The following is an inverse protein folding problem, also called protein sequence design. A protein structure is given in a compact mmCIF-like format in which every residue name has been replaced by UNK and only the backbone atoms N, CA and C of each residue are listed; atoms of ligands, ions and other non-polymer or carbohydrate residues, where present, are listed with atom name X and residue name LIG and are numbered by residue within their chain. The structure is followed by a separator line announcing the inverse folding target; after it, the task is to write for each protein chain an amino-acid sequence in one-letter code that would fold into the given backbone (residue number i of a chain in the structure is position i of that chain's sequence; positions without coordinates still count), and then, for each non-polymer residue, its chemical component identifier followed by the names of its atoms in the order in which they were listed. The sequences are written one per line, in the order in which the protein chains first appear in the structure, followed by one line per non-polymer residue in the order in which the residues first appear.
data_IF_283640567102
#
_entry.id   IF_283640567102
#
_cell.length_a   1.000
_cell.length_b   1.000
_cell.length_c   1.000
_cell.angle_alpha   90.00
_cell.angle_beta   90.00
_cell.angle_gamma   90.00
#
_symmetry.space_group_name_H-M   'P 1'
#
loop_
_entity.id
_entity.type
_entity.pdbx_description
1 polymer ?
#
# COMPACT_ATOMS: atom_id res chain seq x y z
N UNK A 1 55.20 4.71 -44.47
CA UNK A 1 53.94 4.26 -45.19
C UNK A 1 54.02 2.44 -45.24
N UNK A 2 53.08 2.23 -45.06
CA UNK A 2 52.13 1.44 -45.40
C UNK A 2 52.29 -0.14 -44.86
N UNK A 3 51.66 -1.18 -43.77
CA UNK A 3 50.62 -1.70 -44.04
C UNK A 3 49.97 -2.82 -43.11
N UNK A 4 49.13 -3.01 -43.00
CA UNK A 4 48.06 -3.94 -41.95
C UNK A 4 47.92 -5.28 -42.18
N UNK A 5 47.34 -6.06 -40.84
CA UNK A 5 46.46 -6.96 -40.93
C UNK A 5 47.51 -8.14 -40.81
N UNK A 6 47.05 -9.11 -39.38
CA UNK A 6 45.82 -10.14 -38.85
C UNK A 6 46.17 -10.42 -37.75
N UNK A 7 45.46 -10.96 -37.11
CA UNK A 7 44.58 -11.56 -36.54
C UNK A 7 44.33 -11.96 -34.91
N UNK A 8 43.94 -11.70 -34.30
CA UNK A 8 43.04 -12.17 -32.80
C UNK A 8 41.73 -12.13 -32.76
N UNK A 9 41.16 -13.54 -32.80
CA UNK A 9 39.87 -14.23 -32.33
C UNK A 9 39.25 -13.72 -31.48
N UNK A 10 38.93 -12.58 -31.15
CA UNK A 10 37.84 -13.02 -29.78
C UNK A 10 36.53 -13.45 -29.69
N UNK A 11 36.57 -14.93 -29.06
CA UNK A 11 35.40 -15.70 -28.93
C UNK A 11 34.63 -15.06 -28.55
N UNK A 12 33.83 -14.33 -29.23
CA UNK A 12 32.29 -13.80 -28.12
C UNK A 12 31.77 -15.47 -27.59
N UNK A 13 31.14 -15.17 -26.38
CA UNK A 13 30.38 -15.98 -25.65
C UNK A 13 29.12 -15.95 -26.13
N UNK A 14 28.50 -17.15 -26.69
CA UNK A 14 27.37 -16.82 -27.03
C UNK A 14 26.25 -16.20 -26.26
N UNK A 15 25.35 -15.33 -26.64
CA UNK A 15 24.12 -15.14 -25.41
C UNK A 15 23.22 -16.41 -25.62
N UNK A 16 23.03 -16.51 -23.95
CA UNK A 16 22.14 -17.19 -23.22
C UNK A 16 20.97 -17.09 -24.22
N UNK A 17 20.36 -18.72 -25.29
CA UNK A 17 18.86 -18.52 -25.71
C UNK A 17 18.15 -18.15 -24.62
N UNK A 18 17.03 -17.16 -25.15
CA UNK A 18 16.23 -16.84 -24.67
C UNK A 18 14.42 -18.21 -24.95
N UNK A 19 15.00 -19.01 -24.48
CA UNK A 19 14.21 -19.97 -24.38
C UNK A 19 14.19 -20.77 -22.51
N UNK A 20 13.54 -20.00 -21.29
CA UNK A 20 12.78 -21.25 -20.77
C UNK A 20 11.52 -20.92 -20.34
N UNK A 21 10.71 -21.44 -20.00
CA UNK A 21 9.50 -21.68 -19.04
C UNK A 21 8.79 -20.48 -18.92
N UNK A 22 7.80 -19.87 -19.63
CA UNK A 22 7.01 -18.91 -18.51
C UNK A 22 6.13 -18.19 -19.28
N UNK A 23 7.05 -17.72 -20.80
CA UNK A 23 6.49 -16.43 -21.57
C UNK A 23 5.34 -16.47 -21.47
N UNK A 24 5.16 -15.03 -20.46
CA UNK A 24 3.81 -14.01 -21.34
C UNK A 24 4.01 -13.59 -22.48
N UNK A 25 2.55 -13.86 -22.99
CA UNK A 25 2.98 -13.48 -25.06
C UNK A 25 2.93 -11.84 -24.76
N UNK A 26 4.39 -11.36 -25.52
CA UNK A 26 5.15 -9.61 -25.53
C UNK A 26 3.06 -8.96 -25.96
N UNK A 27 3.12 -8.50 -25.68
CA UNK A 27 2.05 -7.43 -26.12
C UNK A 27 2.11 -7.23 -27.83
N UNK A 28 1.27 -7.29 -28.22
CA UNK A 28 1.63 -7.06 -30.35
C UNK A 28 1.51 -5.13 -29.90
N UNK A 29 3.05 -4.82 -29.82
CA UNK A 29 2.99 -3.69 -29.88
C UNK A 29 3.14 -3.07 -31.04
N UNK A 30 2.12 -2.28 -31.79
CA UNK A 30 2.25 -2.08 -33.34
C UNK A 30 2.76 -0.67 -32.83
N UNK A 31 3.89 -0.82 -33.07
CA UNK A 31 4.25 1.23 -33.51
C UNK A 31 4.93 1.83 -31.80
N UNK A 32 4.27 1.06 -30.19
CA UNK A 32 4.44 1.61 -29.16
C UNK A 32 5.95 1.50 -28.30
N UNK A 33 6.73 1.87 -27.56
CA UNK A 33 7.66 1.55 -27.13
C UNK A 33 7.08 0.68 -25.66
N UNK A 34 7.72 -0.79 -25.14
CA UNK A 34 7.59 -1.50 -23.92
C UNK A 34 7.27 -0.40 -22.77
N UNK A 35 8.37 0.75 -22.92
CA UNK A 35 7.96 1.86 -21.98
C UNK A 35 6.64 2.20 -21.97
N UNK A 36 6.45 2.44 -23.00
CA UNK A 36 4.51 3.28 -22.92
C UNK A 36 3.77 2.69 -22.68
N UNK A 37 3.79 1.40 -23.11
CA UNK A 37 2.92 -0.12 -22.77
C UNK A 37 2.53 -0.02 -21.00
N UNK A 38 3.70 0.08 -20.33
CA UNK A 38 3.98 -0.40 -19.11
C UNK A 38 3.71 1.02 -18.19
N UNK A 39 3.40 2.37 -18.81
CA UNK A 39 3.29 3.42 -18.01
C UNK A 39 1.62 3.47 -18.53
N UNK A 40 0.90 2.99 -19.82
CA UNK A 40 -0.37 2.80 -19.56
C UNK A 40 -0.81 1.90 -19.00
N UNK A 41 -0.25 0.81 -18.50
CA UNK A 41 -0.92 -0.08 -17.47
C UNK A 41 -0.60 0.06 -16.32
N UNK A 42 0.15 1.09 -16.12
CA UNK A 42 0.43 1.57 -14.81
C UNK A 42 -0.74 2.36 -14.08
N UNK A 43 -0.80 3.49 -15.20
CA UNK A 43 -1.88 4.90 -15.25
C UNK A 43 -3.10 3.94 -14.65
N UNK A 44 -3.80 2.93 -15.96
CA UNK A 44 -4.83 2.34 -15.61
C UNK A 44 -5.25 2.07 -14.35
N UNK A 45 -4.21 1.19 -13.89
CA UNK A 45 -4.34 0.93 -11.98
C UNK A 45 -4.59 1.99 -11.45
N UNK A 46 -3.77 2.46 -11.36
CA UNK A 46 -3.73 3.77 -10.56
C UNK A 46 -4.92 4.66 -10.60
N UNK A 47 -5.54 4.65 -12.08
CA UNK A 47 -7.06 4.82 -12.05
C UNK A 47 -7.95 4.73 -11.40
N UNK A 48 -8.04 2.78 -11.10
CA UNK A 48 -8.59 1.71 -10.51
C UNK A 48 -8.91 2.62 -9.24
N UNK A 49 -7.44 2.87 -8.76
CA UNK A 49 -6.99 2.76 -7.34
C UNK A 49 -7.84 4.23 -7.01
N UNK A 50 -7.89 5.60 -7.81
CA UNK A 50 -8.82 6.68 -7.30
C UNK A 50 -9.88 6.96 -7.51
N UNK A 51 -10.76 5.86 -8.43
CA UNK A 51 -11.91 5.22 -8.51
C UNK A 51 -12.68 4.81 -7.66
N UNK A 52 -12.03 4.07 -6.58
CA UNK A 52 -12.43 2.90 -5.64
C UNK A 52 -12.32 4.12 -4.00
N UNK A 53 -11.39 4.54 -4.29
CA UNK A 53 -10.90 5.92 -3.31
C UNK A 53 -12.13 6.71 -2.98
N UNK A 54 -12.12 7.64 -4.44
CA UNK A 54 -13.14 8.55 -4.69
C UNK A 54 -14.89 7.98 -3.81
N UNK A 55 -15.20 7.32 -4.83
CA UNK A 55 -16.63 6.36 -4.46
C UNK A 55 -16.34 6.33 -3.43
N UNK A 56 -15.86 5.93 -1.84
CA UNK A 56 -15.93 5.45 -0.57
C UNK A 56 -15.18 6.76 0.05
N UNK A 57 -14.77 7.59 -0.31
CA UNK A 57 -13.99 9.04 0.29
C UNK A 57 -15.37 10.30 0.08
N UNK A 58 -16.18 10.28 -0.87
CA UNK A 58 -17.00 11.29 -0.47
C UNK A 58 -18.18 10.74 0.22
N UNK A 59 -18.95 9.39 0.10
CA UNK A 59 -20.00 9.39 0.86
C UNK A 59 -19.47 9.13 2.37
N UNK A 60 -18.18 8.97 2.95
CA UNK A 60 -17.83 8.86 4.04
C UNK A 60 -17.97 10.29 4.57
N UNK A 61 -17.09 11.00 3.85
CA UNK A 61 -17.17 12.45 4.47
C UNK A 61 -18.86 13.38 4.80
N UNK A 62 -19.61 13.14 3.29
CA UNK A 62 -20.63 13.37 3.80
C UNK A 62 -21.76 13.12 4.69
N UNK A 63 -21.64 11.66 4.77
CA UNK A 63 -22.38 10.66 5.67
C UNK A 63 -21.99 10.89 7.49
N UNK A 64 -20.51 11.19 7.71
CA UNK A 64 -19.58 11.52 8.73
C UNK A 64 -20.81 12.02 10.19
N UNK A 65 -21.22 13.11 9.52
CA UNK A 65 -21.96 13.69 10.89
C UNK A 65 -23.48 12.93 11.03
N UNK A 66 -24.05 12.36 10.27
CA UNK A 66 -25.26 11.60 10.13
C UNK A 66 -25.27 10.41 10.51
N UNK A 67 -24.34 9.16 10.54
CA UNK A 67 -23.60 8.32 11.06
C UNK A 67 -23.06 8.63 12.74
N UNK A 68 -22.77 9.65 12.86
CA UNK A 68 -21.68 10.11 13.96
C UNK A 68 -22.33 11.32 14.59
N UNK A 69 -23.59 11.50 15.00
CA UNK A 69 -23.92 12.77 15.32
C UNK A 69 -23.10 13.48 16.42
N UNK A 70 -22.51 14.49 16.52
CA UNK A 70 -21.85 15.35 17.13
C UNK A 70 -22.15 15.07 18.65
N UNK A 71 -21.56 14.44 19.96
CA UNK A 71 -22.09 15.01 20.94
C UNK A 71 -22.47 16.63 21.45
N UNK A 72 -23.26 16.48 22.41
CA UNK A 72 -23.45 18.34 22.58
C UNK A 72 -22.45 18.43 24.11
N UNK A 73 -21.62 19.15 23.36
CA UNK A 73 -20.10 19.34 24.73
C UNK A 73 -20.42 20.68 25.18
N UNK A 74 -21.56 21.76 24.61
CA UNK A 74 -21.38 22.56 25.39
C UNK A 74 -20.62 24.08 24.82
N UNK A 75 -19.81 23.55 23.67
CA UNK A 75 -18.76 24.49 23.15
C UNK A 75 -19.01 24.26 21.50
N UNK A 76 -18.80 25.32 20.79
CA UNK A 76 -19.10 25.17 19.30
C UNK A 76 -17.81 25.10 18.73
N UNK A 77 -16.99 24.89 18.00
CA UNK A 77 -15.72 25.49 17.29
C UNK A 77 -15.83 26.46 16.83
N UNK A 78 -14.59 27.25 16.92
CA UNK A 78 -14.76 28.89 16.34
C UNK A 78 -14.57 28.81 14.76
N UNK A 79 -15.45 29.85 14.44
CA UNK A 79 -15.22 29.87 12.87
C UNK A 79 -13.81 30.13 12.30
N UNK A 80 -12.51 30.17 12.93
CA UNK A 80 -11.69 30.20 12.26
C UNK A 80 -11.05 28.34 12.67
N UNK A 81 -11.92 27.72 13.38
CA UNK A 81 -11.63 26.21 13.33
C UNK A 81 -12.30 25.39 12.45
N UNK A 82 -12.77 25.78 11.85
CA UNK A 82 -13.82 25.14 10.84
C UNK A 82 -12.81 24.40 9.74
N UNK A 83 -12.37 25.25 9.19
CA UNK A 83 -11.76 25.03 8.06
C UNK A 83 -10.68 23.81 8.04
N UNK A 84 -9.99 24.09 9.25
CA UNK A 84 -8.97 22.75 10.02
C UNK A 84 -9.83 21.72 10.14
N UNK A 85 -10.89 21.67 10.87
CA UNK A 85 -12.20 20.13 11.11
C UNK A 85 -12.53 19.44 9.73
N UNK A 86 -12.73 20.73 8.54
CA UNK A 86 -13.52 19.88 7.63
C UNK A 86 -12.02 19.56 6.64
N UNK A 87 -10.72 19.75 6.47
CA UNK A 87 -9.76 19.11 6.55
C UNK A 87 -9.31 18.19 6.48
N UNK A 88 -9.59 17.70 8.28
CA UNK A 88 -8.90 16.52 8.83
C UNK A 88 -9.88 15.58 7.80
N UNK A 89 -11.68 15.81 8.32
CA UNK A 89 -12.55 15.09 7.97
C UNK A 89 -12.78 14.28 6.70
N UNK A 90 -12.17 15.67 5.71
CA UNK A 90 -11.82 15.04 4.20
C UNK A 90 -10.37 14.43 3.90
N UNK A 91 -9.27 14.56 4.78
CA UNK A 91 -8.25 13.56 4.75
C UNK A 91 -8.66 12.02 5.36
N UNK A 92 -9.14 12.35 6.49
CA UNK A 92 -9.71 10.95 7.30
C UNK A 92 -10.49 9.87 6.14
N UNK A 93 -11.56 10.43 5.86
CA UNK A 93 -12.49 10.14 4.34
C UNK A 93 -11.79 9.27 2.99
N UNK A 94 -10.86 10.37 3.05
CA UNK A 94 -9.89 10.02 1.81
C UNK A 94 -8.98 8.91 1.97
N UNK A 95 -8.45 8.97 3.55
CA UNK A 95 -7.49 7.83 3.85
C UNK A 95 -8.03 6.23 3.86
N UNK A 96 -9.49 6.38 4.36
CA UNK A 96 -10.38 5.29 4.71
C UNK A 96 -10.74 4.71 3.00
N UNK A 97 -10.94 5.58 1.97
CA UNK A 97 -10.98 5.55 0.62
C UNK A 97 -9.73 4.69 0.01
N UNK A 98 -9.23 5.29 0.34
CA UNK A 98 -7.28 4.58 0.16
C UNK A 98 -7.20 3.07 0.81
N UNK A 99 -7.63 3.14 1.93
CA UNK A 99 -7.44 1.91 2.66
C UNK A 99 -8.29 0.78 2.06
N UNK A 100 -9.85 1.16 1.38
CA UNK A 100 -10.38 0.10 1.07
C UNK A 100 -10.11 -0.25 -0.39
N UNK A 101 -9.46 0.76 -1.54
CA UNK A 101 -9.14 0.63 -2.30
C UNK A 101 -7.64 -0.32 -2.06
N UNK A 102 -6.49 -0.32 -0.94
CA UNK A 102 -5.63 -1.36 -0.84
C UNK A 102 -6.11 -2.58 -0.37
N UNK A 103 -7.17 -2.68 0.27
CA UNK A 103 -7.98 -3.98 0.57
C UNK A 103 -8.28 -4.58 -0.59
N UNK A 104 -8.73 -4.33 -1.28
CA UNK A 104 -8.95 -4.49 -3.22
C UNK A 104 -7.68 -5.35 -4.14
N UNK A 105 -6.58 -4.32 -4.21
CA UNK A 105 -5.42 -4.28 -4.94
C UNK A 105 -4.16 -4.50 -4.07
N UNK A 106 -4.20 -4.38 -2.68
CA UNK A 106 -2.77 -4.09 -2.29
C UNK A 106 -2.22 -5.68 -1.92
N UNK A 107 -2.84 -6.61 -1.55
CA UNK A 107 -2.47 -8.07 -1.33
C UNK A 107 -1.02 -8.21 -2.16
N UNK A 108 -1.76 -8.20 -3.46
CA UNK A 108 -0.60 -9.01 -4.75
C UNK A 108 0.43 -7.94 -4.68
N UNK A 109 0.84 -6.91 -4.16
CA UNK A 109 2.24 -6.27 -3.98
C UNK A 109 2.58 -6.69 -2.95
N UNK A 110 1.75 -6.79 -1.83
CA UNK A 110 2.41 -7.16 -0.46
C UNK A 110 3.14 -8.86 -0.87
N UNK A 111 2.63 -9.62 -1.50
CA UNK A 111 3.40 -11.53 -1.18
C UNK A 111 4.23 -10.77 -2.52
N UNK A 112 4.97 -10.09 -3.33
CA UNK A 112 5.96 -9.51 -3.78
C UNK A 112 6.89 -8.94 -2.99
N UNK A 113 6.30 -8.55 -1.92
CA UNK A 113 7.62 -7.81 -0.78
C UNK A 113 8.42 -9.00 -0.06
N UNK A 114 6.90 -10.18 0.60
CA UNK A 114 7.69 -11.01 1.14
C UNK A 114 7.58 -12.38 0.64
N UNK A 115 7.95 -12.70 -0.87
CA UNK A 115 8.01 -13.97 -1.40
C UNK A 115 8.27 -15.11 -0.52
N UNK A 116 8.90 -14.82 0.46
CA UNK A 116 9.29 -16.42 1.31
C UNK A 116 8.52 -16.48 2.48
N UNK A 117 7.72 -15.57 2.90
CA UNK A 117 6.33 -15.51 4.06
C UNK A 117 5.13 -15.18 3.31
N UNK A 118 4.18 -15.93 3.65
CA UNK A 118 2.85 -15.54 3.08
C UNK A 118 2.36 -14.71 4.30
N UNK A 119 2.53 -15.38 5.76
CA UNK A 119 2.00 -15.04 7.06
C UNK A 119 2.53 -13.30 7.06
N UNK A 120 3.66 -13.08 6.48
CA UNK A 120 4.45 -11.70 7.08
C UNK A 120 3.53 -10.90 6.06
N UNK A 121 3.32 -11.46 4.58
CA UNK A 121 2.79 -10.34 3.59
C UNK A 121 1.52 -10.43 4.12
N UNK A 122 0.26 -11.50 4.71
CA UNK A 122 -0.98 -10.92 5.13
C UNK A 122 -0.79 -10.16 6.46
N UNK A 123 0.35 -10.13 7.41
CA UNK A 123 0.52 -9.19 8.82
C UNK A 123 0.81 -7.88 8.17
N UNK A 124 1.69 -7.90 7.17
CA UNK A 124 1.77 -5.86 6.45
C UNK A 124 0.33 -5.89 6.35
N UNK A 125 -0.69 -7.02 5.45
CA UNK A 125 -1.98 -6.39 4.67
C UNK A 125 -2.62 -5.74 5.76
N UNK A 126 -2.94 -6.71 6.62
CA UNK A 126 -4.09 -6.33 7.83
C UNK A 126 -3.62 -5.52 8.60
N UNK A 127 -2.02 -5.18 8.67
CA UNK A 127 -1.61 -3.99 9.68
C UNK A 127 -1.82 -2.22 9.08
N UNK A 128 -1.50 -2.56 7.65
CA UNK A 128 -1.62 -1.86 6.72
C UNK A 128 -2.72 -1.10 6.71
N UNK A 129 -4.27 -1.91 6.13
CA UNK A 129 -5.40 -1.79 6.09
C UNK A 129 -6.09 -1.11 7.04
N UNK A 130 -6.07 -1.68 7.92
CA UNK A 130 -6.40 -1.89 9.53
C UNK A 130 -6.27 0.25 9.78
N UNK A 131 -4.54 0.19 10.00
CA UNK A 131 -3.82 1.51 10.54
C UNK A 131 -4.91 2.56 9.40
N UNK A 132 -5.52 2.27 7.98
CA UNK A 132 -5.58 3.38 7.01
C UNK A 132 -7.45 3.19 7.60
N UNK A 133 -7.95 2.24 7.20
CA UNK A 133 -9.37 2.50 7.57
C UNK A 133 -9.83 2.29 9.28
N UNK A 134 -9.22 2.32 9.72
CA UNK A 134 -9.76 2.78 11.37
C UNK A 134 -9.70 4.59 11.57
N UNK A 135 -9.22 4.93 11.42
CA UNK A 135 -9.11 6.33 11.47
C UNK A 135 -10.10 6.92 10.91
N UNK A 136 -11.40 6.67 10.38
CA UNK A 136 -12.51 7.47 9.96
C UNK A 136 -13.19 7.50 11.20
N UNK A 137 -13.81 6.14 11.23
CA UNK A 137 -14.80 5.38 12.17
C UNK A 137 -13.97 6.18 13.65
N UNK A 138 -12.88 5.66 13.96
CA UNK A 138 -12.17 6.30 15.28
C UNK A 138 -12.41 7.88 15.78
N UNK A 139 -12.17 8.79 14.32
CA UNK A 139 -12.35 10.27 14.68
C UNK A 139 -13.60 10.65 15.38
N UNK A 140 -14.69 9.94 13.77
CA UNK A 140 -15.71 9.91 13.79
C UNK A 140 -16.80 9.61 15.64
N UNK A 141 -16.14 8.73 16.00
CA UNK A 141 -16.87 7.94 17.43
C UNK A 141 -16.22 8.65 18.61
N UNK A 142 -15.13 9.64 18.70
CA UNK A 142 -14.31 10.58 19.51
C UNK A 142 -15.54 11.95 19.06
N UNK A 143 -15.92 12.29 18.11
CA UNK A 143 -16.74 13.52 17.92
C UNK A 143 -17.91 13.08 18.56
N UNK A 144 -18.67 11.79 18.73
CA UNK A 144 -19.53 11.50 18.79
C UNK A 144 -20.49 10.83 20.78
N UNK A 145 -18.87 11.17 20.99
CA UNK A 145 -18.88 10.72 22.49
C UNK A 145 -18.78 11.87 23.56
N UNK A 146 -20.23 11.79 24.32
CA UNK A 146 -19.92 13.07 25.09
C UNK A 146 -18.41 12.95 26.43
N UNK A 147 -18.23 13.95 26.89
CA UNK A 147 -17.16 14.08 27.60
C UNK A 147 -17.22 12.90 28.81
N UNK A 148 -18.27 12.66 29.70
CA UNK A 148 -18.28 12.10 31.11
C UNK A 148 -18.70 10.49 30.56
N UNK A 149 -18.62 10.15 28.95
CA UNK A 149 -18.92 8.70 28.83
C UNK A 149 -17.44 7.98 28.90
N UNK A 150 -16.81 7.54 30.39
CA UNK A 150 -15.68 7.11 29.96
C UNK A 150 -15.74 5.46 29.72
N UNK A 151 -17.21 4.79 29.52
CA UNK A 151 -16.92 3.68 29.01
C UNK A 151 -16.70 3.36 27.59
N UNK A 152 -17.33 4.54 27.08
CA UNK A 152 -17.47 4.41 25.46
C UNK A 152 -16.14 4.62 25.17
N UNK A 153 -15.57 5.76 25.83
CA UNK A 153 -13.63 5.81 26.04
C UNK A 153 -12.95 4.82 26.14
N UNK A 154 -13.35 3.77 26.62
CA UNK A 154 -12.55 2.44 26.73
C UNK A 154 -12.78 1.89 25.33
N UNK A 155 -14.16 1.77 25.30
CA UNK A 155 -14.27 0.80 23.79
C UNK A 155 -13.43 1.22 22.92
N UNK A 156 -12.96 2.34 22.67
CA UNK A 156 -12.37 3.51 21.66
C UNK A 156 -11.51 2.95 22.07
N UNK A 157 -10.47 3.29 22.79
CA UNK A 157 -9.21 2.56 23.32
C UNK A 157 -8.78 1.34 22.89
N UNK A 158 -9.57 0.25 23.31
CA UNK A 158 -9.21 -1.06 22.79
C UNK A 158 -10.02 -1.14 22.08
N UNK A 159 -10.65 -0.66 20.81
CA UNK A 159 -11.01 -0.94 19.79
C UNK A 159 -10.10 -0.15 18.84
N UNK A 160 -9.79 1.03 18.71
CA UNK A 160 -8.93 1.46 17.77
C UNK A 160 -7.36 1.65 18.39
N UNK A 161 -7.12 2.63 19.51
CA UNK A 161 -5.47 2.54 20.10
C UNK A 161 -5.03 1.35 20.53
N UNK A 162 -5.29 0.45 20.98
CA UNK A 162 -4.56 -0.78 20.75
C UNK A 162 -4.38 -1.59 19.23
N UNK A 163 -4.71 -1.87 18.99
CA UNK A 163 -5.19 -2.02 17.34
C UNK A 163 -4.04 -1.51 16.66
N UNK A 164 -4.38 -0.18 16.40
CA UNK A 164 -2.99 1.03 15.88
C UNK A 164 -1.89 0.58 16.52
N UNK A 165 -1.52 0.28 17.61
CA UNK A 165 -0.04 -0.01 18.83
C UNK A 165 0.39 -1.32 18.08
N UNK A 166 -0.82 -2.23 18.04
CA UNK A 166 -0.12 -3.29 17.68
C UNK A 166 -0.31 -3.51 15.74
N UNK A 167 -0.46 -2.75 15.39
CA UNK A 167 -0.37 -2.80 13.92
C UNK A 167 1.15 -2.54 13.53
N UNK A 168 1.55 -1.29 14.15
CA UNK A 168 2.73 -0.50 14.24
C UNK A 168 3.48 -1.09 15.01
N UNK A 169 3.47 -1.46 15.51
CA UNK A 169 4.39 -2.92 15.93
C UNK A 169 5.09 -4.21 15.16
N UNK A 170 3.53 -4.70 14.39
CA UNK A 170 3.99 -5.61 13.58
C UNK A 170 4.93 -5.17 12.39
N UNK A 171 4.10 -4.04 11.97
CA UNK A 171 4.33 -3.71 10.99
C UNK A 171 6.23 -3.42 10.85
N UNK A 172 6.90 -2.58 11.97
CA UNK A 172 8.23 -2.71 12.71
C UNK A 172 8.97 -3.99 12.66
N UNK A 173 8.20 -4.82 12.67
CA UNK A 173 8.81 -6.19 13.16
C UNK A 173 8.72 -6.60 11.82
N UNK A 174 7.90 -6.34 10.97
CA UNK A 174 8.28 -6.76 9.65
C UNK A 174 8.86 -6.45 8.35
N UNK A 175 9.50 -5.05 8.79
CA UNK A 175 10.38 -4.39 8.24
C UNK A 175 11.91 -5.05 8.48
N UNK A 176 11.87 -5.26 9.99
CA UNK A 176 13.41 -5.38 10.63
C UNK A 176 13.65 -7.10 9.87
N UNK A 177 12.21 -7.75 9.76
CA UNK A 177 13.04 -9.11 9.64
C UNK A 177 13.34 -9.20 7.84
N UNK A 178 12.86 -8.36 7.11
CA UNK A 178 13.16 -8.20 5.45
C UNK A 178 14.29 -7.32 5.39
N UNK A 179 15.00 -6.54 6.21
CA UNK A 179 15.94 -5.75 6.26
C UNK A 179 16.92 -7.00 6.88
N UNK A 180 16.84 -7.78 8.36
CA UNK A 180 17.69 -8.87 8.35
C UNK A 180 18.04 -9.85 7.08
N UNK A 181 16.75 -9.87 6.63
CA UNK A 181 16.77 -11.52 5.40
C UNK A 181 17.95 -10.72 4.49
N UNK A 182 17.56 -9.68 4.12
CA UNK A 182 18.54 -8.94 3.11
C UNK A 182 19.89 -8.86 3.95
N UNK A 183 20.27 -8.41 4.91
CA UNK A 183 21.71 -8.28 5.68
C UNK A 183 22.69 -10.33 5.52
N UNK A 184 21.76 -11.11 5.33
CA UNK A 184 21.89 -12.51 5.90
C UNK A 184 22.53 -12.98 4.57
N UNK A 185 22.21 -12.45 3.00
CA UNK A 185 22.58 -13.35 2.14
C UNK A 185 21.73 -14.28 1.44
N UNK A 186 20.82 -14.49 2.48
CA UNK A 186 19.74 -15.63 1.96
C UNK A 186 18.87 -15.33 1.11
N UNK A 187 18.75 -13.95 0.09
CA UNK A 187 17.85 -13.49 -0.65
C UNK A 187 18.68 -13.45 -2.42
N UNK A 188 20.17 -13.52 -2.02
CA UNK A 188 21.12 -14.02 -3.29
C UNK A 188 20.64 -15.29 -3.49
N UNK A 189 20.80 -16.51 -2.37
CA UNK A 189 20.89 -18.03 -2.48
C UNK A 189 19.49 -18.10 -3.07
N UNK A 190 18.60 -17.31 -2.77
CA UNK A 190 16.85 -17.68 -3.15
C UNK A 190 16.88 -17.00 -5.26
N UNK A 191 17.40 -16.05 -5.04
CA UNK A 191 17.57 -15.66 -6.77
C UNK A 191 18.26 -16.45 -7.55
N UNK A 192 19.67 -17.46 -6.84
CA UNK A 192 20.41 -18.11 -7.59
C UNK A 192 19.71 -18.95 -7.80
N UNK A 193 18.77 -19.77 -6.41
CA UNK A 193 18.35 -20.99 -6.73
C UNK A 193 16.68 -20.58 -7.60
N UNK A 194 16.13 -19.79 -7.58
CA UNK A 194 14.99 -19.32 -8.48
C UNK A 194 15.47 -19.62 -9.90
N UNK A 195 16.77 -19.19 -10.36
CA UNK A 195 17.59 -18.80 -11.76
C UNK A 195 17.93 -20.01 -12.41
N UNK A 196 18.00 -21.33 -11.41
CA UNK A 196 18.76 -22.64 -11.62
C UNK A 196 17.44 -23.70 -11.77
N UNK A 197 16.14 -23.15 -11.71
CA UNK A 197 15.33 -23.95 -12.37
C UNK A 197 14.53 -23.66 -13.41
#
# INVERSE_FOLDING_TARGET
MVSNADGSARTRLPCPNATSAGGVPLPNINGGSLAEYERSSQMKRWMKVLIVTLLVAIPAFLLGPVLFPPADVGSEPSAAQIPFFMFLGAADAVLLGLGVSFFVFGLPVLRKVSPHSRVRAWAMYLAIGYLMVSWWPHLNLNVSTPIEDWQMLLYIDFLFHLPLEIAGAVLAYCAFSIFMSWRSGKLAEAVQAASNQ
#
